data_IF_425488773171
#
_entry.id   IF_425488773171
#
_cell.length_a   1.000
_cell.length_b   1.000
_cell.length_c   1.000
_cell.angle_alpha   90.00
_cell.angle_beta   90.00
_cell.angle_gamma   90.00
#
_symmetry.space_group_name_H-M   'P 1'
#
loop_
_entity.id
_entity.type
_entity.pdbx_description
1 polymer ?
#
# COMPACT_ATOMS: atom_id res chain seq x y z
N UNK A 1 -23.21 60.32 3.09
CA UNK A 1 -21.85 59.30 3.16
C UNK A 1 -22.79 58.03 3.82
N UNK A 2 -22.92 57.33 3.10
CA UNK A 2 -23.31 55.79 3.94
C UNK A 2 -21.84 54.80 3.37
N UNK A 3 -21.66 53.79 3.43
CA UNK A 3 -20.84 52.79 3.48
C UNK A 3 -21.56 51.56 2.95
N UNK A 4 -21.16 50.72 1.78
CA UNK A 4 -21.81 49.34 2.27
C UNK A 4 -20.26 48.62 1.58
N UNK A 5 -20.15 48.22 2.60
CA UNK A 5 -19.19 47.30 2.21
C UNK A 5 -19.83 45.81 1.65
N UNK A 6 -19.10 45.48 0.74
CA UNK A 6 -19.76 43.73 -0.08
C UNK A 6 -18.89 42.83 -0.11
N UNK A 7 -19.10 41.93 1.29
CA UNK A 7 -18.26 40.80 1.52
C UNK A 7 -18.71 39.77 0.31
N UNK A 8 -17.65 39.70 -0.73
CA UNK A 8 -17.74 38.82 -1.66
C UNK A 8 -17.18 37.30 -1.41
N UNK A 9 -17.93 36.11 -1.08
CA UNK A 9 -17.39 34.71 -0.53
C UNK A 9 -16.81 34.35 -1.55
N UNK A 10 -15.40 34.05 -1.22
CA UNK A 10 -14.91 32.90 -2.23
C UNK A 10 -15.52 31.76 -2.14
N UNK A 11 -16.67 30.67 -3.00
CA UNK A 11 -16.72 29.42 -2.78
C UNK A 11 -15.62 28.29 -3.24
N UNK A 12 -15.17 27.89 -2.30
CA UNK A 12 -14.11 26.87 -2.63
C UNK A 12 -15.04 25.79 -3.08
N UNK A 13 -14.65 25.37 -4.42
CA UNK A 13 -15.30 24.42 -4.99
C UNK A 13 -14.42 22.86 -4.62
N UNK A 14 -14.53 22.70 -3.64
CA UNK A 14 -13.67 21.18 -2.69
C UNK A 14 -14.21 19.89 -4.22
N UNK A 15 -14.00 19.87 -5.19
CA UNK A 15 -13.34 18.50 -6.18
C UNK A 15 -13.76 17.70 -5.36
N UNK A 16 -14.37 16.68 -5.48
CA UNK A 16 -15.11 15.82 -4.94
C UNK A 16 -13.73 14.64 -5.65
N UNK A 17 -12.56 14.37 -5.26
CA UNK A 17 -11.95 13.35 -5.69
C UNK A 17 -12.37 12.04 -4.96
N UNK A 18 -13.49 11.30 -5.91
CA UNK A 18 -13.77 10.24 -6.29
C UNK A 18 -12.58 9.02 -5.80
N UNK A 19 -12.64 9.10 -4.56
CA UNK A 19 -11.03 7.68 -4.16
C UNK A 19 -11.22 7.17 -5.21
N UNK A 20 -10.65 6.60 -6.16
CA UNK A 20 -10.71 5.30 -7.06
C UNK A 20 -11.03 4.35 -6.33
N UNK A 21 -11.32 3.47 -6.16
CA UNK A 21 -11.68 1.97 -5.33
C UNK A 21 -10.24 0.97 -5.51
N UNK A 22 -9.68 1.08 -4.45
CA UNK A 22 -8.78 -0.57 -4.66
C UNK A 22 -9.53 -1.27 -5.64
N UNK A 23 -8.45 -2.18 -6.19
CA UNK A 23 -9.16 -3.60 -6.47
C UNK A 23 -10.04 -4.08 -5.50
N UNK A 24 -11.45 -3.97 -6.13
CA UNK A 24 -12.23 -4.29 -4.60
C UNK A 24 -12.41 -5.82 -4.57
N UNK A 25 -12.05 -6.91 -3.65
CA UNK A 25 -12.51 -7.93 -3.46
C UNK A 25 -13.08 -8.55 -3.63
N UNK A 26 -13.73 -9.31 -5.05
CA UNK A 26 -15.14 -9.63 -5.40
C UNK A 26 -15.24 -11.20 -4.74
N UNK A 27 -14.54 -11.89 -4.21
CA UNK A 27 -14.70 -13.53 -3.68
C UNK A 27 -13.22 -13.59 -3.13
N UNK A 28 -12.97 -14.11 -1.77
CA UNK A 28 -11.94 -15.13 -1.52
C UNK A 28 -11.11 -16.18 -1.65
N UNK A 29 -9.55 -16.41 -2.03
CA UNK A 29 -9.06 -14.98 -1.21
C UNK A 29 -8.70 -14.24 -1.65
N UNK A 30 -8.32 -12.81 -0.49
CA UNK A 30 -7.60 -11.20 -1.13
C UNK A 30 -7.06 -11.30 -0.15
N UNK A 31 -5.51 -11.04 -0.96
CA UNK A 31 -4.23 -10.71 -0.28
C UNK A 31 -4.49 -9.44 0.30
N UNK A 32 -3.36 -9.81 1.37
CA UNK A 32 -3.61 -8.88 3.21
C UNK A 32 -2.11 -8.72 2.79
N UNK A 33 -2.04 -6.89 3.96
CA UNK A 33 -0.66 -6.91 3.80
C UNK A 33 -1.09 -6.21 5.76
N UNK A 34 -0.16 -6.42 6.16
CA UNK A 34 -0.10 -5.80 7.80
C UNK A 34 0.94 -5.16 8.26
N UNK A 35 1.32 -3.86 8.42
CA UNK A 35 2.45 -3.07 8.89
C UNK A 35 2.32 -2.89 10.30
N UNK A 36 2.46 -3.68 11.25
CA UNK A 36 2.75 -3.51 12.16
C UNK A 36 4.10 -3.32 13.02
N UNK A 37 4.58 -2.34 11.54
CA UNK A 37 5.62 -0.84 12.36
C UNK A 37 5.38 0.35 12.66
N UNK A 38 6.38 0.89 12.60
CA UNK A 38 6.48 2.35 13.47
C UNK A 38 6.78 3.49 11.99
N UNK A 39 6.77 2.58 10.60
CA UNK A 39 6.78 3.28 9.35
C UNK A 39 6.10 3.17 8.80
N UNK A 40 5.82 4.07 8.18
CA UNK A 40 4.71 4.43 6.84
C UNK A 40 5.29 3.36 5.62
N UNK A 41 4.39 2.88 4.81
CA UNK A 41 4.44 1.70 4.08
C UNK A 41 3.25 1.94 2.42
N UNK A 42 3.81 1.34 1.74
CA UNK A 42 2.62 1.58 0.43
C UNK A 42 2.33 -0.22 0.03
N UNK A 43 1.31 0.06 -0.48
CA UNK A 43 0.40 -1.36 -1.21
C UNK A 43 0.17 -0.69 -2.24
N UNK A 44 0.05 -1.69 -3.19
CA UNK A 44 -0.55 -1.65 -4.65
C UNK A 44 -1.26 -2.40 -5.55
N UNK A 45 -2.36 -2.13 -6.24
CA UNK A 45 -2.80 -2.71 -6.85
C UNK A 45 -2.04 -2.83 -8.33
N UNK A 46 -1.59 -4.09 -8.81
CA UNK A 46 -0.42 -4.41 -10.30
C UNK A 46 -1.84 -4.41 -11.27
N UNK A 47 -1.29 -4.46 -12.36
CA UNK A 47 -1.93 -4.11 -14.08
C UNK A 47 -2.34 -2.59 -14.16
N UNK A 48 -3.06 -1.68 -12.94
CA UNK A 48 -3.38 -0.90 -12.80
C UNK A 48 -2.74 0.44 -13.19
N UNK A 49 -3.28 1.86 -13.89
CA UNK A 49 -2.10 2.77 -14.04
C UNK A 49 -2.62 3.97 -12.69
N UNK A 50 -1.72 4.73 -12.49
CA UNK A 50 -0.41 6.09 -13.52
C UNK A 50 0.83 5.31 -12.91
N UNK A 51 1.25 4.38 -12.10
CA UNK A 51 2.39 4.44 -11.47
C UNK A 51 3.11 3.10 -12.42
N UNK A 52 4.74 2.56 -12.03
CA UNK A 52 5.22 2.02 -12.03
C UNK A 52 5.72 1.41 -11.20
N UNK A 53 6.06 0.02 -10.70
CA UNK A 53 6.04 -0.83 -9.36
C UNK A 53 7.00 -1.67 -9.76
N UNK A 54 8.60 -1.19 -9.22
CA UNK A 54 9.68 -2.60 -9.76
C UNK A 54 9.98 -3.71 -8.85
N UNK A 55 9.48 -4.84 -9.09
CA UNK A 55 9.22 -5.84 -8.32
C UNK A 55 10.89 -6.41 -8.19
N UNK A 56 10.96 -7.33 -7.57
CA UNK A 56 12.36 -7.70 -6.95
C UNK A 56 12.14 -8.93 -7.81
N UNK A 57 10.89 -9.82 -8.51
CA UNK A 57 11.43 -10.79 -9.44
C UNK A 57 11.20 -10.71 -10.71
N UNK A 58 11.46 -9.51 -11.34
CA UNK A 58 11.04 -9.08 -12.70
C UNK A 58 12.61 -8.06 -13.18
N UNK A 59 12.68 -7.81 -13.77
CA UNK A 59 13.95 -6.71 -14.66
C UNK A 59 13.21 -5.75 -15.04
N UNK A 60 12.09 -5.97 -15.60
CA UNK A 60 11.06 -4.37 -16.19
C UNK A 60 10.20 -3.81 -14.75
N UNK A 61 10.15 -2.59 -14.70
CA UNK A 61 8.63 -2.21 -13.94
C UNK A 61 7.72 -3.00 -14.27
N UNK A 62 6.24 -2.95 -13.52
CA UNK A 62 5.53 -3.09 -14.25
C UNK A 62 4.40 -2.00 -13.80
N UNK A 63 3.26 -1.79 -14.38
CA UNK A 63 1.72 -1.11 -14.29
C UNK A 63 1.39 -1.29 -13.00
N UNK A 64 1.84 -0.07 -12.00
CA UNK A 64 0.46 -0.66 -10.79
C UNK A 64 -0.31 0.90 -10.13
N UNK A 65 -1.09 0.94 -9.39
CA UNK A 65 -1.78 1.85 -8.50
C UNK A 65 -0.95 1.70 -7.34
N UNK A 66 -0.62 2.67 -6.62
CA UNK A 66 0.17 2.76 -5.32
C UNK A 66 -0.90 3.73 -4.43
N UNK A 67 -0.64 3.15 -3.25
CA UNK A 67 -1.47 3.39 -2.04
C UNK A 67 -0.68 3.86 -0.80
N UNK A 68 -0.67 4.53 0.04
CA UNK A 68 -0.06 4.80 1.15
C UNK A 68 -0.79 4.17 2.16
N UNK A 69 0.24 3.61 3.01
CA UNK A 69 -0.36 2.69 4.50
C UNK A 69 0.66 3.37 5.89
N UNK A 70 -0.21 3.78 6.73
CA UNK A 70 0.05 4.42 7.98
C UNK A 70 1.17 3.09 8.57
N UNK A 71 1.75 3.94 9.47
CA UNK A 71 2.45 3.02 10.17
C UNK A 71 1.46 2.40 11.30
N UNK A 72 1.75 1.23 11.87
CA UNK A 72 0.57 0.36 13.08
C UNK A 72 -0.81 0.13 12.44
N UNK A 73 -0.83 -0.17 11.20
CA UNK A 73 -2.02 -0.36 9.73
C UNK A 73 -1.95 -1.52 9.24
N UNK A 74 -3.45 -2.01 8.56
CA UNK A 74 -3.06 -2.76 7.63
C UNK A 74 -4.14 -2.71 6.25
N UNK A 75 -4.04 -3.66 5.33
CA UNK A 75 -4.93 -3.37 4.31
C UNK A 75 -5.23 -4.54 3.91
N UNK A 76 -6.16 -4.86 2.86
CA UNK A 76 -6.82 -5.97 2.26
C UNK A 76 -7.32 -7.32 3.06
N UNK A 77 -7.49 -8.23 2.31
CA UNK A 77 -8.41 -9.00 2.99
C UNK A 77 -10.15 -9.17 2.65
N UNK A 78 -10.22 -10.42 2.50
CA UNK A 78 -11.85 -10.61 2.20
C UNK A 78 -12.88 -10.25 3.47
N UNK A 79 -12.70 -10.38 4.85
CA UNK A 79 -13.60 -10.63 5.28
C UNK A 79 -13.20 -8.95 6.08
N UNK A 80 -12.31 -7.96 5.55
CA UNK A 80 -12.05 -6.65 6.25
C UNK A 80 -12.79 -5.56 5.22
N UNK A 81 -13.27 -4.56 5.81
CA UNK A 81 -13.58 -3.17 4.95
C UNK A 81 -12.97 -2.04 5.01
N UNK A 82 -12.33 -1.46 3.50
CA UNK A 82 -12.73 -1.96 2.28
C UNK A 82 -12.64 -3.66 1.85
N UNK A 83 -13.16 -4.11 1.05
CA UNK A 83 -12.97 -5.71 0.65
C UNK A 83 -11.49 -5.01 -0.22
N UNK A 84 -10.25 -5.37 -0.27
CA UNK A 84 -9.30 -5.07 -1.31
C UNK A 84 -8.41 -6.18 -1.31
N UNK A 85 -8.06 -6.38 -2.47
CA UNK A 85 -6.59 -7.32 -2.97
C UNK A 85 -5.20 -7.28 -3.20
N UNK A 86 -4.52 -7.30 -2.08
CA UNK A 86 -3.19 -6.56 -2.56
C UNK A 86 -2.59 -7.34 -2.98
N UNK A 87 -2.21 -6.56 -4.09
CA UNK A 87 -1.25 -7.43 -4.94
C UNK A 87 0.48 -7.32 -4.16
N UNK A 88 0.84 -6.30 -3.93
CA UNK A 88 2.22 -6.06 -3.61
C UNK A 88 1.89 -4.96 -2.44
N UNK A 89 3.45 -5.17 -1.69
CA UNK A 89 3.59 -3.94 -0.61
C UNK A 89 5.31 -3.29 -1.01
N UNK A 90 5.45 -2.53 -0.24
CA UNK A 90 7.02 -1.71 -0.03
C UNK A 90 7.03 -1.17 0.99
N UNK A 91 8.40 -0.67 1.41
CA UNK A 91 8.92 0.47 2.03
C UNK A 91 9.01 1.64 1.22
N UNK A 92 8.94 2.66 1.36
CA UNK A 92 9.05 3.53 -0.02
C UNK A 92 10.54 3.79 0.19
N UNK A 93 11.00 4.20 1.47
CA UNK A 93 12.27 5.06 2.10
C UNK A 93 12.55 4.73 3.10
N UNK A 94 12.73 3.02 3.09
CA UNK A 94 13.70 2.21 3.71
C UNK A 94 14.09 0.53 3.39
N UNK A 95 15.09 0.37 3.62
CA UNK A 95 15.38 -0.93 3.49
C UNK A 95 14.56 -1.83 4.33
N UNK A 96 14.18 -3.36 3.42
CA UNK A 96 13.45 -4.20 4.34
C UNK A 96 13.75 -5.18 4.00
N UNK A 97 13.41 -6.40 5.03
CA UNK A 97 13.49 -7.81 4.99
C UNK A 97 12.36 -8.88 4.56
N UNK A 98 12.06 -9.76 3.80
CA UNK A 98 10.94 -10.59 3.58
C UNK A 98 11.59 -11.89 3.12
N UNK A 99 10.86 -12.61 4.12
CA UNK A 99 10.82 -14.07 4.57
C UNK A 99 9.35 -14.22 3.87
N UNK A 100 9.35 -15.53 2.58
CA UNK A 100 8.39 -16.29 2.20
C UNK A 100 7.75 -17.59 2.73
N UNK A 101 7.25 -17.60 3.70
CA UNK A 101 6.81 -18.98 4.49
C UNK A 101 7.71 -18.94 5.53
N UNK A 102 7.28 -20.08 6.56
CA UNK A 102 7.85 -20.30 7.97
C UNK A 102 9.60 -20.76 7.90
N UNK A 103 9.85 -21.46 7.04
CA UNK A 103 11.08 -22.05 6.36
C UNK A 103 11.50 -21.44 5.59
N UNK A 104 11.17 -20.27 4.86
CA UNK A 104 12.04 -18.86 3.58
C UNK A 104 13.44 -18.71 4.01
N UNK A 105 13.78 -18.38 3.07
CA UNK A 105 15.37 -18.05 3.46
C UNK A 105 14.51 -16.51 3.58
N UNK A 106 15.59 -15.44 3.93
CA UNK A 106 15.43 -14.28 4.42
C UNK A 106 16.02 -13.66 2.64
N UNK A 107 15.19 -12.37 2.51
CA UNK A 107 15.93 -11.62 1.93
C UNK A 107 16.16 -10.09 1.92
N UNK A 108 17.30 -9.30 1.71
CA UNK A 108 17.14 -8.18 1.92
C UNK A 108 16.38 -7.41 0.75
N UNK A 109 15.32 -6.79 0.53
CA UNK A 109 14.75 -5.59 -0.24
C UNK A 109 15.10 -3.67 -0.07
N UNK A 110 15.38 -3.93 -1.01
CA UNK A 110 16.22 -2.31 -1.08
C UNK A 110 14.99 -1.25 -0.95
N UNK A 111 14.93 0.20 -0.65
CA UNK A 111 13.95 1.03 -0.52
C UNK A 111 13.39 1.42 -1.86
N UNK A 112 11.90 1.05 -2.00
CA UNK A 112 11.04 1.50 -2.79
C UNK A 112 11.01 0.09 -4.09
N UNK A 113 11.56 -1.02 -3.87
CA UNK A 113 11.26 -2.34 -4.54
C UNK A 113 10.20 -3.12 -4.14
N UNK A 114 9.29 -3.36 -4.56
CA UNK A 114 8.14 -4.29 -4.65
C UNK A 114 8.70 -5.56 -4.12
N UNK A 115 7.56 -5.57 -3.34
CA UNK A 115 7.40 -7.43 -3.13
C UNK A 115 6.10 -8.07 -3.71
N UNK A 116 5.72 -8.59 -4.36
CA UNK A 116 4.80 -9.10 -5.04
C UNK A 116 4.01 -10.42 -3.89
N UNK A 117 2.71 -10.22 -3.40
CA UNK A 117 2.08 -11.20 -3.30
C UNK A 117 0.92 -11.62 -3.86
N UNK A 118 0.49 -12.75 -3.50
CA UNK A 118 -1.17 -13.45 -4.08
C UNK A 118 -2.33 -13.04 -3.23
N UNK A 119 -3.33 -13.21 -3.84
CA UNK A 119 -4.51 -13.64 -2.81
C UNK A 119 -4.48 -14.43 -2.38
N UNK A 120 -3.81 -15.57 -1.92
CA UNK A 120 -3.58 -16.26 -0.93
C UNK A 120 -3.02 -15.74 0.24
N UNK A 121 -1.99 -14.88 0.07
CA UNK A 121 -0.74 -14.67 1.34
C UNK A 121 -1.08 -13.63 1.90
N UNK A 122 -1.00 -13.38 3.16
CA UNK A 122 -0.64 -12.64 4.06
C UNK A 122 0.60 -12.05 4.72
N UNK A 123 0.89 -10.81 3.75
CA UNK A 123 2.14 -9.97 3.99
C UNK A 123 2.10 -9.99 5.71
N UNK A 124 2.91 -10.22 6.70
CA UNK A 124 3.21 -9.21 7.90
C UNK A 124 4.17 -9.10 8.39
N UNK A 125 4.50 -7.51 8.87
CA UNK A 125 5.63 -7.37 8.74
C UNK A 125 5.61 -5.92 10.41
N UNK A 126 7.29 -6.73 10.70
CA UNK A 126 6.87 -6.36 12.30
C UNK A 126 8.48 -5.50 12.56
N UNK A 127 8.83 -4.50 13.14
CA UNK A 127 9.93 -3.67 13.67
C UNK A 127 10.97 -4.66 14.43
N UNK A 128 12.17 -5.13 14.04
CA UNK A 128 13.25 -5.57 14.47
C UNK A 128 14.73 -4.50 14.29
N UNK A 129 15.69 -4.66 15.25
CA UNK A 129 16.37 -4.14 14.88
C UNK A 129 16.70 -2.36 14.05
N UNK A 130 15.67 -1.76 14.43
CA UNK A 130 15.18 -0.83 13.30
C UNK A 130 14.85 -0.72 11.69
N UNK A 131 14.92 -1.78 11.60
CA UNK A 131 14.43 -2.43 9.82
C UNK A 131 13.11 -3.25 9.85
N UNK A 132 12.05 -2.95 9.06
CA UNK A 132 10.73 -3.68 8.94
C UNK A 132 11.36 -5.15 8.52
N UNK A 133 10.82 -6.09 8.94
CA UNK A 133 10.94 -7.76 8.77
C UNK A 133 9.41 -8.33 8.61
N UNK A 134 9.48 -8.87 7.39
CA UNK A 134 8.00 -9.31 7.38
C UNK A 134 7.90 -10.94 6.77
N UNK A 135 7.17 -11.12 7.42
CA UNK A 135 6.42 -12.54 6.47
C UNK A 135 5.29 -12.45 6.12
N UNK A 136 5.82 -13.28 4.61
CA UNK A 136 4.29 -13.65 3.80
C UNK A 136 4.48 -15.01 4.48
N UNK A 137 2.82 -15.20 4.47
CA UNK A 137 2.71 -16.77 4.72
C UNK A 137 1.38 -16.87 3.66
#
# INVERSE_FOLDING_TARGET
MKLYAILSVTTLLLGSSSTVEASECKGPPCGRFENDTPWAAKWADLGMTPHLCQLTTVTKPVKCKQFDLAARSSRGGYFHSPRTDVDAFCYANRKYHVKFGPRGQQQSVGAGVWVKINSLQTAKCVAKNEEPYCTVL
#
